data_IF_789376647829
#
_entry.id   IF_789376647829
#
_cell.length_a   1.000
_cell.length_b   1.000
_cell.length_c   1.000
_cell.angle_alpha   90.00
_cell.angle_beta   90.00
_cell.angle_gamma   90.00
#
_symmetry.space_group_name_H-M   'P 1'
#
loop_
_entity.id
_entity.type
_entity.pdbx_description
1 polymer ?
#
# COMPACT_ATOMS: atom_id res chain seq x y z
N UNK A 1 2.18 44.23 59.98
CA UNK A 1 2.15 44.23 58.68
C UNK A 1 1.67 42.76 58.12
N UNK A 2 0.48 42.83 58.13
CA UNK A 2 -0.19 41.23 58.05
C UNK A 2 0.25 40.41 56.32
N UNK A 3 1.02 39.60 56.20
CA UNK A 3 1.32 38.75 54.63
C UNK A 3 0.31 37.84 54.29
N UNK A 4 -0.38 38.73 53.39
CA UNK A 4 -1.62 38.19 52.51
C UNK A 4 -1.07 36.83 51.63
N UNK A 5 -1.45 35.70 52.18
CA UNK A 5 -1.26 34.44 51.69
C UNK A 5 -2.36 34.25 50.28
N UNK A 6 -2.01 34.87 49.19
CA UNK A 6 -3.00 34.45 47.51
C UNK A 6 -3.45 32.73 48.05
N UNK A 7 -4.62 32.51 47.58
CA UNK A 7 -5.29 31.93 47.51
C UNK A 7 -5.76 31.48 46.14
N UNK A 8 -5.07 29.98 45.54
CA UNK A 8 -5.35 29.88 44.17
C UNK A 8 -6.75 28.98 43.67
N UNK A 9 -7.48 30.08 42.97
CA UNK A 9 -8.64 29.93 42.83
C UNK A 9 -8.71 28.50 41.15
N UNK A 10 -9.55 28.20 41.52
CA UNK A 10 -9.86 26.75 40.49
C UNK A 10 -10.69 27.15 38.89
N UNK A 11 -9.90 28.07 38.59
CA UNK A 11 -10.72 28.85 37.84
C UNK A 11 -9.76 28.64 35.82
N UNK A 12 -9.72 27.44 35.87
CA UNK A 12 -9.38 27.21 34.11
C UNK A 12 -10.46 25.52 33.74
N UNK A 13 -11.66 25.93 34.25
CA UNK A 13 -12.11 24.89 33.49
C UNK A 13 -13.27 26.00 32.20
N UNK A 14 -12.28 25.40 30.80
CA UNK A 14 -12.58 25.80 29.49
C UNK A 14 -13.99 26.08 29.50
N UNK A 15 -14.66 27.32 28.94
CA UNK A 15 -16.27 26.40 28.55
C UNK A 15 -16.41 26.73 27.27
N UNK A 16 -16.77 25.74 27.00
CA UNK A 16 -17.19 25.31 25.65
C UNK A 16 -18.31 25.44 25.46
N UNK A 17 -18.41 26.26 24.39
CA UNK A 17 -19.74 27.03 23.75
C UNK A 17 -20.83 25.65 23.24
N UNK A 18 -22.43 25.57 24.21
CA UNK A 18 -23.16 24.28 23.78
C UNK A 18 -23.37 24.11 22.33
N UNK A 19 -23.04 25.18 21.50
CA UNK A 19 -22.99 24.77 20.04
C UNK A 19 -22.16 24.08 19.51
N UNK A 20 -21.00 24.13 19.89
CA UNK A 20 -19.88 23.59 19.80
C UNK A 20 -19.86 21.77 20.32
N UNK A 21 -20.56 21.56 21.10
CA UNK A 21 -21.11 20.43 21.79
C UNK A 21 -22.02 19.87 20.97
N UNK A 22 -23.13 20.46 20.35
CA UNK A 22 -24.09 20.19 19.60
C UNK A 22 -23.17 19.64 18.33
N UNK A 23 -22.62 20.40 17.67
CA UNK A 23 -22.00 19.87 16.77
C UNK A 23 -21.31 18.89 16.65
N UNK A 24 -20.47 18.75 17.50
CA UNK A 24 -19.19 18.01 18.05
C UNK A 24 -20.40 16.23 18.21
N UNK A 25 -21.32 16.14 18.46
CA UNK A 25 -22.31 15.32 19.36
C UNK A 25 -23.05 14.42 17.91
N UNK A 26 -23.22 16.02 17.09
CA UNK A 26 -23.69 15.56 15.51
C UNK A 26 -22.90 14.92 14.32
N UNK A 27 -21.52 15.43 14.44
CA UNK A 27 -20.15 14.74 13.73
C UNK A 27 -20.36 13.06 14.54
N UNK A 28 -19.96 13.25 15.74
CA UNK A 28 -20.02 12.20 16.19
C UNK A 28 -21.09 10.53 15.51
N UNK A 29 -22.41 11.12 16.16
CA UNK A 29 -23.52 10.08 15.20
C UNK A 29 -23.29 9.93 14.11
N UNK A 30 -22.94 10.76 12.70
CA UNK A 30 -22.92 10.57 11.44
C UNK A 30 -21.48 9.93 11.99
N UNK A 31 -20.37 10.07 12.04
CA UNK A 31 -19.73 8.90 12.09
C UNK A 31 -19.68 7.55 12.75
N UNK A 32 -20.30 7.52 13.33
CA UNK A 32 -20.78 6.14 14.09
C UNK A 32 -22.15 5.49 13.01
N UNK A 33 -23.02 6.38 12.44
CA UNK A 33 -23.08 5.54 11.28
C UNK A 33 -22.62 5.12 10.12
N UNK A 34 -21.73 6.11 9.87
CA UNK A 34 -21.06 5.98 8.86
C UNK A 34 -20.63 4.22 8.84
N UNK A 35 -20.24 4.04 10.21
CA UNK A 35 -19.08 3.32 10.66
C UNK A 35 -20.40 2.00 10.54
N UNK A 36 -21.48 1.89 11.04
CA UNK A 36 -22.30 0.86 10.91
C UNK A 36 -22.51 0.62 9.60
N UNK A 37 -22.75 1.45 8.45
CA UNK A 37 -23.08 1.32 6.83
C UNK A 37 -21.82 0.14 6.86
N UNK A 38 -20.83 0.68 6.89
CA UNK A 38 -19.44 0.24 6.26
C UNK A 38 -19.22 -0.95 7.16
N UNK A 39 -19.84 -1.53 7.93
CA UNK A 39 -19.57 -2.48 8.75
C UNK A 39 -20.41 -3.70 7.87
N UNK A 40 -21.48 -3.54 7.74
CA UNK A 40 -22.82 -3.90 7.00
C UNK A 40 -22.39 -4.40 5.75
N UNK A 41 -22.11 -3.21 4.69
CA UNK A 41 -21.77 -3.63 3.35
C UNK A 41 -20.23 -4.48 3.38
N UNK A 42 -19.17 -4.26 4.57
CA UNK A 42 -18.39 -5.84 4.35
C UNK A 42 -19.00 -6.90 5.14
N UNK A 43 -19.95 -6.83 5.41
CA UNK A 43 -20.33 -8.22 5.68
C UNK A 43 -21.41 -8.82 4.65
N UNK A 44 -22.17 -8.01 4.04
CA UNK A 44 -22.73 -8.20 2.97
C UNK A 44 -22.04 -8.44 2.06
N UNK A 45 -20.69 -8.33 1.51
CA UNK A 45 -19.89 -8.39 0.17
C UNK A 45 -19.24 -9.72 0.86
N UNK A 46 -18.94 -9.81 2.13
CA UNK A 46 -18.15 -11.24 2.58
C UNK A 46 -19.09 -12.61 2.43
N UNK A 47 -20.68 -12.40 2.46
CA UNK A 47 -21.57 -13.40 1.91
C UNK A 47 -21.40 -13.62 0.69
N UNK A 48 -21.73 -12.56 -0.33
CA UNK A 48 -21.39 -12.76 -1.76
C UNK A 48 -20.15 -13.97 -2.07
N UNK A 49 -19.07 -13.30 -1.76
CA UNK A 49 -17.88 -14.31 -1.83
C UNK A 49 -17.82 -15.56 -1.45
N UNK A 50 -18.77 -15.73 -0.39
CA UNK A 50 -18.82 -17.18 -0.07
C UNK A 50 -19.99 -17.79 -0.14
N UNK A 51 -21.43 -16.97 -0.84
CA UNK A 51 -22.13 -17.60 -1.97
C UNK A 51 -21.47 -18.03 -3.16
N UNK A 52 -21.01 -17.23 -3.66
CA UNK A 52 -20.21 -17.34 -5.32
C UNK A 52 -19.28 -18.58 -4.93
N UNK A 53 -18.10 -18.74 -4.03
CA UNK A 53 -17.33 -20.13 -3.84
C UNK A 53 -18.05 -20.91 -3.50
N UNK A 54 -19.52 -21.50 -2.88
CA UNK A 54 -20.41 -21.94 -2.85
C UNK A 54 -21.06 -22.93 -4.10
N UNK A 55 -22.30 -21.78 -4.91
CA UNK A 55 -22.54 -21.88 -6.02
C UNK A 55 -22.05 -22.38 -7.88
N UNK A 56 -20.40 -21.06 -7.38
CA UNK A 56 -20.28 -21.74 -8.64
C UNK A 56 -18.50 -22.33 -8.77
N UNK A 57 -18.62 -23.79 -9.25
CA UNK A 57 -17.55 -24.26 -9.55
C UNK A 57 -16.48 -23.88 -10.23
N UNK A 58 -16.64 -22.50 -11.01
CA UNK A 58 -15.30 -22.49 -11.87
C UNK A 58 -14.33 -21.19 -11.34
N UNK A 59 -15.57 -20.42 -10.38
CA UNK A 59 -15.19 -19.10 -9.21
C UNK A 59 -14.58 -20.44 -8.38
N UNK A 60 -15.04 -20.74 -7.65
CA UNK A 60 -14.71 -22.08 -6.63
C UNK A 60 -12.35 -22.61 -7.25
N UNK A 61 -12.94 -23.24 -8.10
CA UNK A 61 -11.45 -23.65 -8.98
C UNK A 61 -10.42 -22.65 -9.09
N UNK A 62 -10.70 -21.63 -9.64
CA UNK A 62 -10.03 -20.32 -9.66
C UNK A 62 -9.25 -20.02 -8.74
N UNK A 63 -9.76 -19.63 -8.14
CA UNK A 63 -9.80 -19.42 -6.08
C UNK A 63 -8.91 -20.09 -5.33
N UNK A 64 -9.53 -21.43 -5.69
CA UNK A 64 -8.39 -22.32 -4.97
C UNK A 64 -7.50 -22.51 -5.42
N UNK A 65 -6.92 -22.92 -6.88
CA UNK A 65 -5.70 -22.84 -7.25
C UNK A 65 -4.82 -21.01 -7.92
N UNK A 66 -5.30 -19.78 -7.82
CA UNK A 66 -4.82 -19.12 -7.58
C UNK A 66 -4.17 -18.88 -5.79
N UNK A 67 -5.15 -19.11 -5.51
CA UNK A 67 -4.73 -18.95 -3.73
C UNK A 67 -3.46 -20.43 -3.30
N UNK A 68 -3.60 -21.28 -3.89
CA UNK A 68 -2.76 -22.24 -3.91
C UNK A 68 -1.43 -21.78 -4.66
N UNK A 69 -1.35 -21.31 -6.09
CA UNK A 69 0.07 -20.77 -6.60
C UNK A 69 0.71 -19.58 -5.33
N UNK A 70 -0.14 -18.38 -5.03
CA UNK A 70 0.63 -17.58 -3.96
C UNK A 70 0.87 -18.48 -2.67
N UNK A 71 0.14 -19.38 -2.39
CA UNK A 71 0.84 -19.71 -0.77
C UNK A 71 1.99 -20.54 -0.77
N UNK A 72 2.04 -21.06 -2.57
CA UNK A 72 3.42 -21.89 -2.85
C UNK A 72 4.61 -21.07 -2.67
N UNK A 73 4.23 -19.95 -3.79
CA UNK A 73 5.31 -18.97 -3.95
C UNK A 73 5.87 -18.27 -2.82
N UNK A 74 4.85 -18.11 -1.90
CA UNK A 74 5.17 -17.11 -0.66
C UNK A 74 6.20 -18.05 0.20
N UNK A 75 5.70 -18.96 0.30
CA UNK A 75 6.52 -20.39 1.18
C UNK A 75 8.15 -20.20 0.49
N UNK A 76 8.23 -20.14 -0.62
CA UNK A 76 9.36 -20.49 -1.17
C UNK A 76 10.39 -19.27 -1.27
N UNK A 77 9.51 -18.02 -1.56
CA UNK A 77 10.16 -16.48 -1.29
C UNK A 77 10.50 -16.43 0.04
N UNK A 78 9.74 -17.53 0.82
CA UNK A 78 10.22 -16.75 2.22
C UNK A 78 11.10 -17.77 2.75
N UNK A 79 11.89 -18.75 2.21
CA UNK A 79 13.23 -19.57 2.19
C UNK A 79 13.99 -18.74 1.86
N UNK A 80 13.75 -18.23 0.54
CA UNK A 80 14.61 -17.55 -0.11
C UNK A 80 15.34 -16.18 0.60
N UNK A 81 14.86 -15.58 1.03
CA UNK A 81 14.43 -14.72 2.16
C UNK A 81 15.34 -14.72 3.36
N UNK A 82 15.40 -15.77 3.92
CA UNK A 82 15.65 -16.61 4.75
C UNK A 82 17.34 -16.74 4.35
N UNK A 83 17.62 -17.17 3.32
CA UNK A 83 18.73 -18.16 2.95
C UNK A 83 20.06 -16.37 2.21
N UNK A 84 19.00 -15.09 2.24
CA UNK A 84 19.77 -14.21 1.84
C UNK A 84 19.74 -14.22 -0.15
N UNK A 85 19.08 -15.15 -0.28
CA UNK A 85 19.02 -15.08 -2.18
C UNK A 85 17.59 -14.06 -2.38
N UNK A 86 18.29 -12.73 -2.34
CA UNK A 86 17.14 -11.79 -2.14
C UNK A 86 16.76 -11.55 -4.21
N UNK A 87 18.11 -11.83 -4.73
CA UNK A 87 17.66 -11.84 -6.10
C UNK A 87 16.87 -12.74 -7.06
N UNK A 88 16.53 -13.81 -6.55
CA UNK A 88 15.50 -14.98 -6.87
C UNK A 88 13.89 -15.14 -6.49
N UNK A 89 13.95 -13.98 -5.57
CA UNK A 89 12.37 -13.93 -4.54
C UNK A 89 11.70 -13.28 -6.08
N UNK A 90 10.71 -14.14 -6.14
CA UNK A 90 9.38 -14.20 -7.16
C UNK A 90 8.70 -12.70 -7.03
N UNK A 91 8.01 -12.37 -8.19
CA UNK A 91 6.94 -11.40 -8.22
C UNK A 91 5.70 -11.56 -7.10
N UNK A 92 5.47 -12.97 -6.82
CA UNK A 92 4.27 -13.54 -6.12
C UNK A 92 3.65 -12.32 -5.20
N UNK A 93 4.56 -11.91 -4.39
CA UNK A 93 4.24 -11.02 -3.00
C UNK A 93 3.97 -9.97 -3.75
N UNK A 94 4.76 -9.23 -4.39
CA UNK A 94 3.55 -8.13 -5.46
C UNK A 94 1.69 -8.22 -5.77
N UNK A 95 1.93 -9.07 -6.12
CA UNK A 95 0.44 -9.43 -6.32
C UNK A 95 -0.22 -10.05 -5.87
N UNK A 96 0.52 -10.23 -4.63
CA UNK A 96 -0.61 -10.69 -3.51
C UNK A 96 -1.15 -9.28 -2.83
N UNK A 97 -2.69 -9.52 -2.62
CA UNK A 97 -3.75 -8.72 -2.25
C UNK A 97 -2.92 -8.13 -0.88
N UNK A 98 -2.93 -6.82 -0.62
CA UNK A 98 -2.93 -6.74 1.02
C UNK A 98 -4.06 -6.85 1.75
N UNK A 99 -4.04 -7.18 2.93
CA UNK A 99 -5.03 -6.91 3.88
C UNK A 99 -6.36 -6.03 3.88
N UNK A 100 -7.27 -5.97 3.62
CA UNK A 100 -8.75 -5.65 4.04
C UNK A 100 -8.49 -4.38 3.08
N UNK A 101 -7.55 -4.45 1.82
CA UNK A 101 -7.57 -3.87 0.60
C UNK A 101 -9.28 -4.11 0.18
N UNK A 102 -9.73 -3.68 -1.36
CA UNK A 102 -10.60 -3.48 -1.85
C UNK A 102 -10.57 -4.84 -2.66
N UNK A 103 -9.83 -5.00 -3.21
CA UNK A 103 -9.42 -6.74 -3.32
C UNK A 103 -9.81 -8.09 -2.88
N UNK A 104 -8.75 -7.60 -1.31
CA UNK A 104 -8.99 -8.91 -0.24
C UNK A 104 -10.90 -8.99 0.33
N UNK A 105 -11.58 -7.16 0.46
CA UNK A 105 -12.45 -7.32 0.55
C UNK A 105 -13.71 -7.98 -0.24
N UNK A 106 -13.06 -8.04 -1.46
CA UNK A 106 -14.44 -8.52 -2.73
C UNK A 106 -13.93 -10.29 -2.95
N UNK A 107 -12.42 -10.41 -2.83
CA UNK A 107 -12.50 -11.91 -2.46
C UNK A 107 -12.41 -13.29 -1.84
N UNK A 108 -11.53 -12.39 -0.49
CA UNK A 108 -11.54 -13.26 0.70
C UNK A 108 -10.19 -14.18 0.16
N UNK A 109 -9.18 -13.31 -0.99
CA UNK A 109 -7.87 -14.06 -0.74
C UNK A 109 -6.86 -14.17 0.39
N UNK A 110 -6.82 -13.34 0.85
CA UNK A 110 -5.85 -13.28 1.81
C UNK A 110 -5.77 -14.41 3.10
N UNK A 111 -7.40 -14.33 3.57
CA UNK A 111 -7.75 -15.37 3.79
C UNK A 111 -7.82 -16.96 3.62
N UNK A 112 -7.67 -17.01 2.41
CA UNK A 112 -7.59 -18.68 2.06
C UNK A 112 -6.48 -19.01 1.92
N UNK A 113 -5.14 -18.23 1.42
CA UNK A 113 -3.89 -17.41 1.47
C UNK A 113 -2.91 -17.88 2.97
N UNK A 114 -3.73 -17.26 3.98
CA UNK A 114 -3.16 -17.58 5.30
C UNK A 114 -3.70 -19.01 5.67
N UNK A 115 -4.71 -19.69 5.27
CA UNK A 115 -5.34 -20.98 6.10
C UNK A 115 -3.58 -22.21 5.35
N UNK A 116 -3.29 -21.45 3.96
CA UNK A 116 -2.45 -22.68 2.99
C UNK A 116 -1.26 -21.96 3.24
N UNK A 117 -0.60 -21.13 3.86
CA UNK A 117 0.63 -20.93 4.40
C UNK A 117 0.90 -21.44 6.03
N UNK A 118 0.07 -21.18 6.57
CA UNK A 118 -0.21 -21.49 8.18
C UNK A 118 -0.77 -22.81 8.17
N UNK A 119 -0.67 -24.22 7.74
CA UNK A 119 -1.73 -24.81 7.20
C UNK A 119 -2.05 -25.73 8.74
N UNK A 120 -3.70 -26.18 8.92
CA UNK A 120 -4.29 -26.18 10.76
C UNK A 120 -3.15 -27.44 10.97
N UNK A 121 -2.88 -27.85 10.64
CA UNK A 121 -1.64 -29.11 11.05
C UNK A 121 -0.70 -28.93 11.71
N UNK A 122 0.21 -28.04 11.54
CA UNK A 122 1.07 -27.29 12.67
C UNK A 122 0.47 -26.17 13.62
N UNK A 123 -0.88 -25.65 13.46
CA UNK A 123 -1.73 -24.64 14.24
C UNK A 123 -3.10 -25.30 14.61
N UNK A 124 -3.21 -26.38 15.36
CA UNK A 124 -4.73 -26.25 15.53
C UNK A 124 -5.38 -25.80 16.33
N UNK A 125 -4.58 -24.83 17.10
CA UNK A 125 -5.28 -23.84 18.08
C UNK A 125 -5.96 -22.13 17.53
N UNK A 126 -5.58 -22.26 16.31
CA UNK A 126 -6.31 -21.41 15.34
C UNK A 126 -7.67 -21.50 14.28
N UNK A 127 -8.22 -22.60 14.95
CA UNK A 127 -9.34 -23.14 14.27
C UNK A 127 -10.50 -21.96 14.97
N UNK A 128 -11.13 -20.95 13.86
CA UNK A 128 -12.28 -20.13 14.29
C UNK A 128 -11.34 -18.43 14.70
N UNK A 129 -10.24 -18.65 14.67
CA UNK A 129 -9.50 -17.11 14.79
C UNK A 129 -8.53 -17.25 13.69
N UNK A 130 -9.34 -16.92 12.58
CA UNK A 130 -9.17 -16.77 10.66
C UNK A 130 -8.31 -15.13 10.71
N UNK A 131 -9.23 -14.01 12.04
CA UNK A 131 -7.92 -12.64 11.93
C UNK A 131 -6.48 -13.05 12.10
N UNK A 132 -6.59 -13.47 13.38
CA UNK A 132 -5.01 -14.18 13.50
C UNK A 132 -4.15 -14.56 12.68
N UNK A 133 -5.05 -15.32 11.72
CA UNK A 133 -4.15 -15.34 10.59
C UNK A 133 -3.78 -15.01 10.11
N UNK A 134 -4.55 -13.62 9.49
CA UNK A 134 -4.80 -13.21 8.39
C UNK A 134 -3.73 -11.76 8.95
N UNK A 135 -3.50 -11.86 10.19
CA UNK A 135 -2.86 -10.38 10.42
C UNK A 135 -1.09 -10.90 10.58
N UNK A 136 -1.07 -12.43 11.19
CA UNK A 136 0.27 -13.32 11.36
C UNK A 136 0.67 -13.26 9.36
N UNK A 137 0.09 -13.35 8.77
CA UNK A 137 0.65 -13.42 7.09
C UNK A 137 0.57 -11.93 7.22
N UNK A 138 0.49 -11.09 7.15
CA UNK A 138 1.17 -9.60 7.08
C UNK A 138 2.16 -9.35 7.80
N UNK A 139 2.05 -10.07 9.10
CA UNK A 139 3.57 -9.51 9.48
C UNK A 139 4.73 -10.00 9.77
N UNK A 140 4.56 -11.43 9.63
CA UNK A 140 5.80 -12.63 8.77
C UNK A 140 6.09 -13.07 7.65
N UNK A 141 5.22 -12.72 6.33
CA UNK A 141 5.00 -12.97 5.39
C UNK A 141 5.37 -11.48 4.51
N UNK A 142 3.77 -10.62 4.53
CA UNK A 142 3.69 -9.69 3.46
C UNK A 142 5.11 -8.57 3.80
N UNK A 143 5.05 -8.27 5.04
CA UNK A 143 6.12 -7.10 5.09
C UNK A 143 7.13 -7.45 5.07
N UNK A 144 7.38 -8.81 5.72
CA UNK A 144 9.47 -8.53 5.24
C UNK A 144 9.47 -8.64 3.83
N UNK A 145 8.73 -9.94 2.61
CA UNK A 145 8.92 -9.81 1.15
C UNK A 145 8.80 -8.82 1.03
N UNK A 146 7.68 -7.61 1.05
CA UNK A 146 7.73 -6.55 0.14
C UNK A 146 8.83 -5.53 0.62
N UNK A 147 9.33 -6.01 1.97
CA UNK A 147 10.76 -4.73 2.02
C UNK A 147 11.50 -5.63 1.12
N UNK A 148 12.07 -7.11 0.91
CA UNK A 148 12.90 -7.31 0.76
C UNK A 148 12.93 -7.37 -0.84
N UNK A 149 11.78 -6.83 -1.46
CA UNK A 149 11.24 -6.63 -3.02
C UNK A 149 11.27 -5.10 -3.34
N UNK A 150 12.26 -4.11 -2.16
CA UNK A 150 12.13 -2.45 -2.45
C UNK A 150 11.17 -1.70 -2.95
N UNK A 151 9.73 -2.09 -2.83
CA UNK A 151 8.45 -1.82 -3.92
C UNK A 151 8.42 -0.22 -3.29
N UNK A 152 7.93 0.71 -4.06
CA UNK A 152 7.66 1.90 -3.71
C UNK A 152 6.95 2.35 -2.18
N UNK A 153 5.88 1.69 -2.65
CA UNK A 153 4.59 1.33 -1.73
C UNK A 153 4.95 1.29 0.02
N UNK A 154 5.92 0.08 0.62
CA UNK A 154 6.52 -0.11 1.65
C UNK A 154 7.44 1.51 2.18
N UNK A 155 7.79 2.32 1.21
CA UNK A 155 8.66 3.64 1.71
C UNK A 155 7.55 4.39 2.09
N UNK A 156 7.16 4.74 0.88
CA UNK A 156 5.30 5.71 1.05
C UNK A 156 4.93 5.36 2.14
N UNK A 157 4.45 3.80 2.37
CA UNK A 157 3.56 3.78 3.51
C UNK A 157 4.13 3.90 5.12
N UNK A 158 5.71 4.12 5.22
CA UNK A 158 6.60 4.21 6.22
C UNK A 158 6.79 5.87 6.47
N UNK A 159 6.05 6.37 5.50
CA UNK A 159 6.75 7.56 5.34
C UNK A 159 8.29 8.59 5.18
N UNK A 160 8.69 6.94 5.29
CA UNK A 160 10.49 6.95 4.90
C UNK A 160 11.08 7.04 3.29
N UNK A 161 11.12 8.36 3.26
CA UNK A 161 11.09 9.03 1.67
C UNK A 161 12.87 8.96 1.61
N UNK A 162 13.65 9.47 2.21
CA UNK A 162 14.66 9.16 2.69
C UNK A 162 15.67 7.82 2.14
N UNK A 163 15.06 6.90 2.18
CA UNK A 163 15.44 5.70 1.97
C UNK A 163 15.33 5.04 0.53
N UNK A 164 14.28 5.69 -0.14
CA UNK A 164 13.78 4.83 -0.98
C UNK A 164 15.02 4.77 -2.55
N UNK A 165 15.04 3.89 -2.98
CA UNK A 165 15.69 3.68 -4.10
C UNK A 165 15.22 4.27 -5.26
N UNK A 166 15.47 5.70 -5.84
CA UNK A 166 14.64 5.64 -6.79
C UNK A 166 15.26 5.00 -8.44
N UNK A 167 16.40 4.72 -7.98
CA UNK A 167 17.15 3.61 -9.55
C UNK A 167 16.05 2.26 -9.50
N UNK A 168 15.25 1.61 -8.57
CA UNK A 168 14.65 0.02 -8.53
C UNK A 168 13.07 0.95 -9.74
N UNK A 169 12.76 2.16 -9.13
CA UNK A 169 11.49 2.28 -9.33
C UNK A 169 11.19 2.25 -11.00
N UNK A 170 9.88 1.62 -11.07
CA UNK A 170 9.80 1.42 -12.57
C UNK A 170 8.82 2.40 -12.73
N UNK A 171 8.75 2.81 -14.46
CA UNK A 171 8.52 4.00 -14.98
C UNK A 171 7.28 4.70 -14.85
N UNK A 172 6.04 3.21 -14.59
CA UNK A 172 4.96 3.01 -14.35
C UNK A 172 4.63 4.02 -13.01
N UNK A 173 5.09 3.52 -11.82
CA UNK A 173 5.03 3.77 -10.50
C UNK A 173 5.76 5.28 -10.46
N UNK A 174 7.04 5.37 -11.13
CA UNK A 174 7.29 7.06 -11.35
C UNK A 174 6.23 7.79 -11.62
N UNK A 175 5.43 7.73 -12.88
CA UNK A 175 4.31 8.32 -13.28
C UNK A 175 3.24 8.72 -12.14
N UNK A 176 3.13 7.37 -11.70
CA UNK A 176 2.11 7.14 -10.30
C UNK A 176 2.13 7.98 -9.03
N UNK A 177 3.44 8.32 -8.77
CA UNK A 177 3.85 8.56 -7.67
C UNK A 177 4.49 9.59 -7.73
N UNK A 178 4.36 10.42 -8.84
CA UNK A 178 5.38 11.62 -9.52
C UNK A 178 4.64 12.97 -7.80
N UNK A 179 3.62 13.05 -7.88
CA UNK A 179 3.20 14.70 -6.94
C UNK A 179 3.55 13.99 -6.03
N UNK A 180 3.42 12.81 -4.75
CA UNK A 180 3.94 12.39 -3.80
C UNK A 180 5.64 13.11 -3.67
N UNK A 181 6.12 12.19 -4.93
CA UNK A 181 7.83 12.27 -4.55
C UNK A 181 8.25 13.91 -4.56
N UNK A 182 7.36 14.77 -5.42
CA UNK A 182 7.70 16.65 -5.26
C UNK A 182 7.01 17.01 -3.71
N UNK A 183 6.35 16.49 -3.36
CA UNK A 183 5.52 17.25 -2.40
C UNK A 183 6.43 16.45 -1.07
N UNK A 184 7.18 15.13 -0.97
CA UNK A 184 8.21 14.61 0.06
C UNK A 184 9.30 14.65 0.20
N UNK A 185 9.44 14.92 -0.98
CA UNK A 185 11.75 14.68 -1.42
C UNK A 185 11.85 14.80 -2.32
N UNK A 186 11.50 16.47 -2.43
CA UNK A 186 12.07 17.07 -3.79
C UNK A 186 13.32 16.90 -4.55
N UNK A 187 14.13 17.51 -3.69
CA UNK A 187 15.84 17.49 -3.15
C UNK A 187 16.29 16.39 -4.52
N UNK A 188 16.18 15.11 -3.32
CA UNK A 188 16.52 14.02 -4.08
C UNK A 188 16.06 13.46 -5.34
N UNK A 189 14.78 13.81 -5.41
CA UNK A 189 14.11 13.69 -6.81
C UNK A 189 14.73 14.52 -7.87
N UNK A 190 14.78 15.73 -7.92
CA UNK A 190 15.15 16.25 -8.63
C UNK A 190 16.45 16.09 -9.19
N UNK A 191 17.48 15.73 -8.42
CA UNK A 191 18.87 15.23 -8.37
C UNK A 191 19.07 13.85 -9.32
N UNK A 192 17.61 13.01 -8.73
CA UNK A 192 17.41 11.92 -9.76
C UNK A 192 17.44 12.04 -11.02
N UNK A 193 16.83 13.14 -11.56
CA UNK A 193 16.03 13.09 -12.67
C UNK A 193 17.29 13.39 -13.75
N UNK A 194 17.72 14.48 -12.80
CA UNK A 194 19.24 15.23 -13.46
C UNK A 194 20.13 14.14 -13.54
N UNK A 195 20.62 12.90 -12.75
CA UNK A 195 21.87 12.14 -13.09
C UNK A 195 21.31 10.91 -14.47
N UNK A 196 19.42 10.83 -14.57
CA UNK A 196 19.01 10.26 -15.73
C UNK A 196 19.20 10.85 -16.56
N UNK A 197 19.22 12.63 -16.80
CA UNK A 197 19.14 13.55 -18.09
C UNK A 197 20.78 13.12 -18.55
N UNK A 198 21.90 13.29 -17.33
CA UNK A 198 23.54 13.34 -17.79
C UNK A 198 23.78 12.11 -18.19
N UNK A 199 22.50 10.53 -18.37
CA UNK A 199 22.60 9.46 -18.79
C UNK A 199 23.38 8.36 -17.26
N UNK A 200 23.55 8.62 -16.05
CA UNK A 200 24.39 8.26 -15.36
C UNK A 200 23.37 7.51 -14.36
N UNK A 201 21.94 7.10 -14.76
CA UNK A 201 20.90 6.19 -13.99
C UNK A 201 20.16 6.09 -15.51
N UNK A 202 19.33 5.30 -14.99
CA UNK A 202 18.38 4.45 -15.83
C UNK A 202 17.16 4.14 -15.24
N UNK A 203 15.88 4.51 -16.38
CA UNK A 203 14.84 4.43 -15.68
C UNK A 203 14.21 3.16 -16.84
N UNK A 204 13.68 1.97 -16.36
CA UNK A 204 13.06 1.62 -17.21
C UNK A 204 12.00 1.67 -17.42
N UNK A 205 11.73 2.49 -18.54
CA UNK A 205 10.86 2.80 -19.63
C UNK A 205 9.77 1.89 -20.16
N UNK A 206 10.41 0.75 -20.26
CA UNK A 206 9.96 -0.40 -21.31
C UNK A 206 8.06 -0.68 -21.06
N UNK A 207 7.83 -0.39 -20.21
CA UNK A 207 6.25 -0.27 -19.59
C UNK A 207 5.91 0.40 -20.02
N UNK A 208 6.38 2.37 -20.63
CA UNK A 208 5.01 2.94 -21.08
C UNK A 208 4.61 2.98 -22.72
N UNK A 209 3.67 3.40 -22.90
CA UNK A 209 3.40 3.06 -24.55
C UNK A 209 3.60 4.77 -25.01
N UNK A 210 3.97 4.47 -25.95
CA UNK A 210 3.92 5.76 -26.46
C UNK A 210 2.88 7.09 -26.40
N UNK A 211 1.83 6.99 -26.49
CA UNK A 211 0.73 7.92 -25.97
C UNK A 211 0.73 7.96 -24.51
N UNK A 212 1.37 7.30 -23.84
CA UNK A 212 1.45 7.98 -22.50
C UNK A 212 3.13 8.75 -22.43
N UNK A 213 3.30 9.02 -22.90
CA UNK A 213 4.64 9.55 -23.31
C UNK A 213 4.37 10.62 -23.53
N UNK A 214 3.76 10.90 -24.96
CA UNK A 214 3.16 12.14 -25.44
C UNK A 214 2.51 12.88 -24.74
N UNK A 215 1.08 12.01 -23.86
CA UNK A 215 0.31 12.76 -22.84
C UNK A 215 1.45 13.23 -21.80
N UNK A 216 2.60 12.76 -21.07
CA UNK A 216 3.39 13.27 -20.44
C UNK A 216 4.42 14.58 -20.48
N UNK A 217 4.31 14.64 -22.50
CA UNK A 217 4.85 15.95 -22.50
C UNK A 217 3.76 17.39 -23.07
N UNK A 218 2.77 16.49 -22.91
CA UNK A 218 1.72 17.70 -23.03
C UNK A 218 1.33 18.36 -21.41
N UNK A 219 1.17 17.56 -20.43
CA UNK A 219 1.08 17.99 -19.03
C UNK A 219 2.08 18.43 -18.54
N UNK A 220 2.89 19.20 -19.10
CA UNK A 220 4.19 19.73 -18.76
C UNK A 220 4.06 21.20 -18.58
N UNK A 221 3.24 21.30 -17.94
CA UNK A 221 2.50 22.68 -17.59
C UNK A 221 3.60 23.24 -16.46
N UNK A 222 4.24 24.21 -16.87
CA UNK A 222 5.13 25.46 -16.20
C UNK A 222 6.69 24.81 -15.57
N UNK A 223 7.26 24.19 -15.48
CA UNK A 223 8.88 23.20 -15.41
C UNK A 223 9.51 22.91 -16.47
N UNK A 224 8.77 21.97 -17.30
CA UNK A 224 9.04 20.73 -18.82
C UNK A 224 9.28 21.51 -19.82
N UNK A 225 8.95 22.66 -20.07
CA UNK A 225 8.11 22.78 -21.13
C UNK A 225 9.42 23.33 -22.37
N UNK A 226 10.92 23.69 -22.11
CA UNK A 226 12.10 23.17 -22.44
C UNK A 226 12.91 22.00 -22.27
N UNK A 227 12.86 21.19 -20.83
CA UNK A 227 13.83 20.19 -20.64
C UNK A 227 13.43 19.00 -20.54
N UNK A 228 11.94 19.13 -20.56
CA UNK A 228 11.25 17.42 -20.61
C UNK A 228 10.65 16.73 -22.08
N UNK A 229 11.10 17.71 -22.96
CA UNK A 229 10.82 17.03 -24.22
C UNK A 229 12.22 16.19 -24.40
N UNK A 230 13.45 16.76 -24.55
CA UNK A 230 14.62 16.02 -24.34
C UNK A 230 15.02 14.94 -23.63
N UNK A 231 14.09 15.02 -22.23
CA UNK A 231 13.88 13.95 -21.34
C UNK A 231 13.44 12.49 -21.84
N UNK A 232 12.14 12.52 -22.24
CA UNK A 232 11.64 11.49 -23.10
C UNK A 232 12.49 11.27 -23.81
N UNK A 233 12.83 11.60 -25.08
CA UNK A 233 13.79 11.45 -26.28
C UNK A 233 14.98 10.58 -26.07
N UNK A 234 15.59 11.12 -24.99
CA UNK A 234 16.78 10.24 -23.97
C UNK A 234 16.47 9.25 -23.47
N UNK A 235 15.46 8.85 -22.98
CA UNK A 235 14.58 8.06 -22.42
C UNK A 235 14.67 6.68 -23.31
N UNK A 236 14.40 7.09 -24.51
CA UNK A 236 13.38 6.29 -25.82
C UNK A 236 14.85 5.61 -26.68
N UNK A 237 15.86 6.34 -26.82
CA UNK A 237 17.07 6.35 -27.57
C UNK A 237 17.69 5.27 -26.37
N UNK A 238 17.47 4.97 -25.50
CA UNK A 238 18.68 3.91 -24.57
C UNK A 238 18.23 2.76 -24.28
N UNK A 239 16.44 3.13 -24.15
CA UNK A 239 15.62 1.58 -24.08
C UNK A 239 15.46 0.59 -25.14
N UNK A 240 16.19 0.30 -26.06
CA UNK A 240 16.10 -0.07 -27.29
C UNK A 240 17.29 -1.07 -27.31
#
# INVERSE_FOLDING_TARGET
MMRFKAHRTEENRIWRPLEGLKNEYKVEIEKQKARMTREKNKIEMAKKVVDRYRLDPDYKLLHDHVSDLLASCLKLDLELLNSGKLKDISLAIKWCPSLDSSFDKQTLLCKTIARKVFSKELYPEYEGIEDVLRDRLRKQVLIPLRAALELPEVYIGRKDWGSLPYNRVASVAMKMYKDKFLKHDEERFREYLEKVKQGKAKIAAGALLPHQIIEALNDADKWLSRNGREWWMTCLKRGS
#
